data_IF_325134979542
#
_entry.id   IF_325134979542
#
_cell.length_a   1.000
_cell.length_b   1.000
_cell.length_c   1.000
_cell.angle_alpha   90.00
_cell.angle_beta   90.00
_cell.angle_gamma   90.00
#
_symmetry.space_group_name_H-M   'P 1'
#
loop_
_entity.id
_entity.type
_entity.pdbx_description
1 polymer ?
#
# COMPACT_ATOMS: atom_id res chain seq x y z
N UNK A 1 -23.36 -15.33 55.40
CA UNK A 1 -23.38 -16.32 54.02
C UNK A 1 -22.52 -15.92 53.06
N UNK A 2 -21.88 -16.43 52.48
CA UNK A 2 -21.08 -16.24 51.37
C UNK A 2 -20.12 -14.91 50.96
N UNK A 3 -19.49 -13.87 51.68
CA UNK A 3 -18.22 -12.73 51.15
C UNK A 3 -17.44 -13.98 50.94
N UNK A 4 -16.87 -14.89 51.45
CA UNK A 4 -15.43 -15.61 51.16
C UNK A 4 -15.32 -16.50 49.67
N UNK A 5 -16.72 -16.84 49.28
CA UNK A 5 -17.09 -17.40 48.13
C UNK A 5 -16.81 -16.43 46.94
N UNK A 6 -17.83 -15.20 47.63
CA UNK A 6 -17.67 -13.76 46.63
C UNK A 6 -16.22 -13.33 46.17
N UNK A 7 -15.36 -13.17 47.40
CA UNK A 7 -13.57 -12.78 46.96
C UNK A 7 -12.97 -13.85 46.65
N UNK A 8 -13.38 -15.31 46.48
CA UNK A 8 -12.69 -16.03 45.89
C UNK A 8 -12.91 -15.91 44.29
N UNK A 9 -14.41 -16.03 44.02
CA UNK A 9 -14.78 -16.14 42.84
C UNK A 9 -14.62 -14.73 41.80
N UNK A 10 -14.19 -13.66 42.62
CA UNK A 10 -13.16 -12.42 42.08
C UNK A 10 -12.03 -12.18 41.64
N UNK A 11 -11.46 -12.95 42.84
CA UNK A 11 -9.73 -13.27 42.28
C UNK A 11 -10.01 -14.62 41.44
N UNK A 12 -10.75 -15.62 41.69
CA UNK A 12 -10.63 -16.19 39.98
C UNK A 12 -10.90 -15.53 38.99
N UNK A 13 -11.78 -14.56 38.68
CA UNK A 13 -12.48 -13.90 37.84
C UNK A 13 -11.01 -12.73 36.95
N UNK A 14 -10.28 -12.41 37.94
CA UNK A 14 -8.83 -11.48 37.91
C UNK A 14 -8.04 -12.17 37.27
N UNK A 15 -7.67 -13.54 37.97
CA UNK A 15 -6.69 -14.33 37.32
C UNK A 15 -6.68 -14.53 35.96
N UNK A 16 -7.90 -15.47 35.67
CA UNK A 16 -8.36 -15.66 34.26
C UNK A 16 -7.97 -14.38 33.56
N UNK A 17 -8.70 -13.26 33.93
CA UNK A 17 -8.29 -11.76 32.92
C UNK A 17 -7.08 -11.31 32.95
N UNK A 18 -5.83 -11.74 34.09
CA UNK A 18 -4.72 -11.54 34.00
C UNK A 18 -4.11 -12.48 32.70
N UNK A 19 -4.36 -13.96 33.13
CA UNK A 19 -4.18 -15.05 31.85
C UNK A 19 -4.13 -14.14 30.65
N UNK A 20 -5.18 -14.58 30.35
CA UNK A 20 -6.24 -13.98 28.63
C UNK A 20 -5.22 -12.79 28.59
N UNK A 21 -4.89 -11.64 29.05
CA UNK A 21 -4.01 -10.44 28.68
C UNK A 21 -2.68 -11.04 28.87
N UNK A 22 -1.82 -11.61 29.95
CA UNK A 22 -0.56 -12.59 29.15
C UNK A 22 -0.18 -13.24 28.47
N UNK A 23 -1.84 -13.99 27.78
CA UNK A 23 -1.22 -15.04 27.05
C UNK A 23 -1.14 -13.85 25.48
N UNK A 24 -2.48 -13.14 25.45
CA UNK A 24 -2.57 -12.54 24.37
C UNK A 24 -1.59 -11.34 23.82
N UNK A 25 -0.61 -10.95 24.93
CA UNK A 25 0.86 -10.05 24.75
C UNK A 25 1.84 -11.10 24.30
N UNK A 26 2.11 -12.65 24.79
CA UNK A 26 2.82 -13.63 24.33
C UNK A 26 2.50 -13.63 22.53
N UNK A 27 1.37 -13.58 22.61
CA UNK A 27 1.36 -13.50 21.11
C UNK A 27 1.25 -13.30 20.10
N UNK A 28 0.77 -11.54 20.66
CA UNK A 28 1.26 -10.19 20.19
C UNK A 28 2.80 -10.38 19.75
N UNK A 29 3.68 -10.51 20.70
CA UNK A 29 5.29 -10.25 21.07
C UNK A 29 5.66 -11.47 19.88
N UNK A 30 5.04 -12.71 19.71
CA UNK A 30 6.09 -13.60 18.86
C UNK A 30 5.27 -13.44 17.32
N UNK A 31 4.08 -12.90 17.44
CA UNK A 31 3.73 -12.36 15.83
C UNK A 31 4.65 -10.87 15.67
N UNK A 32 5.08 -10.06 16.29
CA UNK A 32 5.88 -9.18 16.18
C UNK A 32 7.09 -9.39 15.50
N UNK A 33 7.85 -10.25 16.65
CA UNK A 33 8.87 -10.87 16.28
C UNK A 33 9.51 -11.86 14.90
N UNK A 34 8.17 -12.43 14.43
CA UNK A 34 8.10 -13.36 13.34
C UNK A 34 8.19 -12.06 12.19
N UNK A 35 7.50 -10.99 12.33
CA UNK A 35 6.95 -10.19 11.78
C UNK A 35 8.64 -9.32 11.41
N UNK A 36 8.74 -8.54 12.12
CA UNK A 36 10.16 -7.65 11.98
C UNK A 36 11.40 -8.94 11.32
N UNK A 37 11.37 -10.13 11.49
CA UNK A 37 12.60 -11.39 11.25
C UNK A 37 12.15 -11.70 9.44
N UNK A 38 11.00 -11.70 9.13
CA UNK A 38 10.59 -12.00 7.48
C UNK A 38 10.68 -10.61 6.93
N UNK A 39 10.13 -9.58 7.36
CA UNK A 39 10.06 -8.18 7.10
C UNK A 39 11.83 -8.13 6.14
N UNK A 40 13.04 -7.45 7.81
CA UNK A 40 14.00 -7.41 7.75
C UNK A 40 14.81 -8.33 6.55
N UNK A 41 14.63 -9.65 6.90
CA UNK A 41 15.50 -10.89 6.32
C UNK A 41 15.11 -10.88 4.63
N UNK A 42 13.59 -11.72 4.74
CA UNK A 42 13.37 -12.73 3.79
C UNK A 42 12.94 -11.42 2.32
N UNK A 43 12.13 -10.26 2.82
CA UNK A 43 11.62 -9.37 2.40
C UNK A 43 12.18 -8.46 1.24
N UNK A 44 13.69 -8.35 2.34
CA UNK A 44 14.73 -6.84 1.69
C UNK A 44 15.42 -8.08 0.59
N UNK A 45 15.68 -8.75 0.75
CA UNK A 45 16.31 -9.60 -0.88
C UNK A 45 15.66 -9.38 -1.61
N UNK A 46 14.37 -10.14 -1.34
CA UNK A 46 13.20 -9.54 -2.91
C UNK A 46 13.14 -8.31 -3.25
N UNK A 47 13.13 -7.63 -2.60
CA UNK A 47 13.32 -5.84 -2.61
C UNK A 47 14.30 -5.42 -3.76
N UNK A 48 15.28 -5.90 -3.44
CA UNK A 48 16.97 -5.24 -4.04
C UNK A 48 16.79 -6.00 -5.38
N UNK A 49 16.05 -7.29 -5.67
CA UNK A 49 16.10 -8.35 -6.43
C UNK A 49 14.91 -7.76 -7.76
N UNK A 50 13.61 -7.22 -7.05
CA UNK A 50 12.56 -6.54 -7.83
C UNK A 50 13.32 -5.37 -8.65
N UNK A 51 13.76 -4.68 -7.73
CA UNK A 51 14.30 -3.30 -7.75
C UNK A 51 15.36 -3.21 -8.96
N UNK A 52 16.60 -4.48 -8.82
CA UNK A 52 17.34 -4.70 -9.72
C UNK A 52 16.72 -5.46 -11.45
N UNK A 53 15.95 -6.21 -11.52
CA UNK A 53 14.93 -6.66 -12.64
C UNK A 53 14.16 -5.72 -13.44
N UNK A 54 13.67 -4.08 -12.43
CA UNK A 54 12.74 -3.12 -12.94
C UNK A 54 14.37 -2.23 -13.58
N UNK A 55 15.10 -2.50 -13.13
CA UNK A 55 16.58 -1.23 -13.51
C UNK A 55 17.10 -2.42 -14.79
N UNK A 56 17.15 -3.44 -14.62
CA UNK A 56 17.78 -4.50 -15.33
C UNK A 56 16.32 -4.61 -17.04
N UNK A 57 14.91 -4.66 -16.72
CA UNK A 57 14.24 -4.46 -18.29
C UNK A 57 14.16 -2.94 -18.35
N UNK A 58 14.70 -1.73 -17.64
CA UNK A 58 14.20 -0.54 -18.07
C UNK A 58 15.80 -0.07 -17.94
N UNK A 59 16.73 -0.60 -19.23
CA UNK A 59 17.72 -0.22 -19.73
C UNK A 59 17.08 1.56 -20.61
N UNK A 60 17.26 2.71 -19.79
CA UNK A 60 17.57 4.12 -19.63
C UNK A 60 19.30 3.95 -19.91
N UNK A 61 19.37 4.78 -21.55
CA UNK A 61 20.18 5.03 -22.05
C UNK A 61 21.34 5.97 -21.24
N UNK A 62 22.66 5.57 -20.64
CA UNK A 62 23.26 6.93 -19.79
C UNK A 62 23.21 8.29 -20.21
N UNK A 63 22.56 8.46 -21.41
CA UNK A 63 22.09 10.02 -21.57
C UNK A 63 20.69 10.48 -20.90
N UNK A 64 19.78 9.04 -21.08
CA UNK A 64 18.41 9.22 -20.45
C UNK A 64 19.11 9.53 -18.85
N UNK A 65 19.80 8.55 -17.87
CA UNK A 65 19.99 8.64 -16.97
C UNK A 65 20.38 10.33 -16.41
N UNK A 66 21.83 10.83 -17.26
CA UNK A 66 22.03 12.55 -17.08
C UNK A 66 20.32 13.64 -17.21
N UNK A 67 19.93 13.26 -18.01
CA UNK A 67 18.52 13.78 -18.43
C UNK A 67 17.48 13.63 -17.44
N UNK A 68 17.07 12.97 -16.63
CA UNK A 68 16.60 11.82 -15.67
C UNK A 68 17.42 12.98 -14.33
N UNK A 69 18.77 12.51 -13.91
CA UNK A 69 19.04 13.89 -12.84
C UNK A 69 18.61 15.47 -12.75
N UNK A 70 18.84 15.74 -14.28
CA UNK A 70 18.08 17.31 -14.25
C UNK A 70 17.01 17.53 -14.53
N UNK A 71 15.78 16.50 -14.83
CA UNK A 71 14.26 16.69 -14.21
C UNK A 71 14.09 16.36 -13.03
N UNK A 72 13.45 17.68 -12.50
CA UNK A 72 13.04 17.93 -11.59
C UNK A 72 12.41 16.53 -11.12
N UNK A 73 12.75 15.89 -9.60
CA UNK A 73 12.37 14.78 -9.43
C UNK A 73 10.77 15.58 -9.25
N UNK A 74 10.04 13.99 -9.96
CA UNK A 74 8.99 13.73 -10.45
C UNK A 74 7.94 14.37 -9.09
N UNK A 75 6.44 15.13 -8.91
CA UNK A 75 5.93 15.12 -7.88
C UNK A 75 4.99 13.73 -8.20
N UNK A 76 5.07 13.11 -8.82
CA UNK A 76 3.72 12.13 -8.31
C UNK A 76 4.65 10.59 -8.58
N UNK A 77 3.90 10.24 -7.90
CA UNK A 77 4.13 8.62 -7.75
C UNK A 77 3.05 7.82 -8.24
N UNK A 78 3.93 6.32 -8.89
CA UNK A 78 2.39 5.16 -9.64
C UNK A 78 1.94 4.61 -8.11
N UNK A 79 2.29 4.83 -6.80
CA UNK A 79 2.29 4.20 -5.80
C UNK A 79 1.24 4.91 -4.53
N UNK A 80 0.43 5.01 -3.79
CA UNK A 80 -0.01 5.63 -3.00
C UNK A 80 1.25 6.13 -1.75
N UNK A 81 1.15 7.39 -2.18
CA UNK A 81 2.04 8.17 -1.06
C UNK A 81 1.77 8.12 0.91
N UNK A 82 2.20 7.35 1.76
CA UNK A 82 1.38 7.10 3.07
C UNK A 82 2.11 7.76 3.66
N UNK A 83 3.48 8.64 3.62
CA UNK A 83 4.43 9.42 3.96
C UNK A 83 3.39 10.69 5.12
N UNK A 84 2.72 10.74 4.44
CA UNK A 84 1.55 11.46 5.53
C UNK A 84 0.91 11.00 6.39
N UNK A 85 0.77 9.93 6.67
CA UNK A 85 0.29 8.79 7.78
C UNK A 85 1.14 8.95 8.46
N UNK A 86 2.76 8.67 8.10
CA UNK A 86 3.99 8.25 9.29
C UNK A 86 4.22 10.01 10.32
N UNK A 87 3.88 10.86 9.89
CA UNK A 87 4.56 12.17 9.96
C UNK A 87 3.25 12.99 10.47
N UNK A 88 3.39 13.25 11.95
CA UNK A 88 2.37 14.39 12.28
C UNK A 88 2.43 15.81 11.73
N UNK A 89 3.79 16.43 12.17
CA UNK A 89 4.45 17.58 11.44
C UNK A 89 4.25 17.93 10.28
N UNK A 90 3.95 17.12 9.47
CA UNK A 90 3.73 17.00 7.77
C UNK A 90 2.28 16.73 7.22
N UNK A 91 1.71 16.40 7.84
CA UNK A 91 0.30 16.15 8.39
C UNK A 91 -0.70 17.04 8.74
N UNK A 92 -0.09 17.71 9.75
CA UNK A 92 -1.17 18.54 10.38
C UNK A 92 -0.39 20.10 9.12
N UNK A 93 0.32 19.89 8.56
CA UNK A 93 0.72 21.12 7.17
C UNK A 93 0.21 21.24 6.29
N UNK A 94 -0.65 19.70 5.74
CA UNK A 94 -0.89 19.58 4.24
C UNK A 94 -2.16 18.66 4.80
N UNK A 95 -3.30 19.35 5.36
CA UNK A 95 -4.25 18.48 6.26
C UNK A 95 -5.32 18.25 4.92
N UNK A 96 -5.53 18.87 3.76
CA UNK A 96 -5.75 18.93 2.76
C UNK A 96 -5.69 17.43 2.09
N UNK A 97 -4.00 17.60 1.44
CA UNK A 97 -3.24 16.27 0.75
C UNK A 97 -3.80 15.07 1.45
N UNK A 98 -3.68 15.41 2.89
CA UNK A 98 -4.07 14.15 3.90
C UNK A 98 -5.31 13.72 3.12
N UNK A 99 -6.24 14.71 3.71
CA UNK A 99 -7.83 13.73 3.90
C UNK A 99 -7.89 13.25 2.34
N UNK A 100 -7.00 13.55 0.76
CA UNK A 100 -7.07 13.07 -0.26
C UNK A 100 -6.60 11.75 -0.18
N UNK A 101 -4.83 11.66 0.34
CA UNK A 101 -4.43 10.08 0.24
C UNK A 101 -5.44 9.39 1.54
N UNK A 102 -5.93 9.24 2.59
CA UNK A 102 -6.80 8.85 3.19
C UNK A 102 -8.36 8.32 2.80
N UNK A 103 -8.76 9.42 1.62
CA UNK A 103 -9.88 8.70 0.79
C UNK A 103 -9.63 7.60 0.07
N UNK A 104 -8.19 8.07 -0.79
CA UNK A 104 -7.74 6.88 -1.48
C UNK A 104 -7.31 5.52 -1.11
N UNK A 105 -6.70 5.78 0.40
CA UNK A 105 -6.38 4.57 1.03
C UNK A 105 -7.37 3.57 1.50
N UNK A 106 -8.52 3.97 2.28
CA UNK A 106 -9.93 4.02 2.48
C UNK A 106 -10.28 2.65 1.08
N UNK A 107 -10.15 3.30 -0.03
CA UNK A 107 -10.92 3.02 -1.11
C UNK A 107 -9.93 1.58 -1.84
N UNK A 108 -8.24 1.55 -1.30
CA UNK A 108 -7.50 0.95 -2.07
C UNK A 108 -7.74 -0.50 -1.18
N UNK A 109 -7.50 -0.32 -0.29
CA UNK A 109 -7.57 -1.34 1.07
C UNK A 109 -8.57 -2.52 0.19
N UNK A 110 -9.89 -2.16 0.21
CA UNK A 110 -11.01 -3.28 -0.22
C UNK A 110 -10.74 -3.68 -1.59
N UNK A 111 -9.86 -2.96 -2.43
CA UNK A 111 -9.43 -2.99 -3.95
C UNK A 111 -8.57 -4.04 -3.88
N UNK A 112 -7.45 -4.01 -3.13
CA UNK A 112 -6.84 -5.05 -3.49
C UNK A 112 -7.09 -5.74 -2.34
N UNK A 113 -8.00 -5.97 -1.59
CA UNK A 113 -8.03 -7.56 0.16
C UNK A 113 -9.27 -7.51 -0.32
N UNK A 114 -10.30 -6.91 -0.62
CA UNK A 114 -11.97 -7.32 -0.32
C UNK A 114 -12.11 -8.64 -1.03
N UNK A 115 -11.49 -9.29 -1.74
CA UNK A 115 -11.94 -10.75 -2.10
C UNK A 115 -11.41 -11.79 -1.28
N UNK A 116 -9.95 -11.31 -0.17
CA UNK A 116 -9.96 -12.37 0.54
C UNK A 116 -10.57 -12.90 2.33
N UNK A 117 -10.24 -13.86 2.37
CA UNK A 117 -11.34 -14.04 4.26
C UNK A 117 -10.63 -13.61 4.97
N UNK A 118 -9.83 -12.96 5.28
CA UNK A 118 -9.54 -12.63 6.30
C UNK A 118 -9.80 -10.81 6.66
N UNK A 119 -10.07 -10.16 5.33
CA UNK A 119 -10.75 -8.89 5.06
C UNK A 119 -11.79 -8.95 5.09
N UNK A 120 -12.59 -9.85 5.19
CA UNK A 120 -14.43 -9.86 4.62
C UNK A 120 -14.75 -10.16 6.56
N UNK A 121 -13.98 -11.06 7.11
CA UNK A 121 -14.27 -11.28 8.48
C UNK A 121 -13.94 -10.04 9.31
N UNK A 122 -12.98 -9.12 9.08
CA UNK A 122 -12.66 -8.23 9.32
C UNK A 122 -13.86 -6.88 9.11
N UNK A 123 -14.36 -6.84 7.83
CA UNK A 123 -15.56 -6.03 7.83
C UNK A 123 -16.83 -6.45 8.31
N UNK A 124 -16.64 -7.65 8.25
CA UNK A 124 -18.39 -7.96 8.69
C UNK A 124 -18.06 -8.29 10.67
N UNK A 125 -16.93 -7.77 11.45
CA UNK A 125 -16.62 -7.81 12.54
C UNK A 125 -16.78 -6.59 12.83
N UNK A 126 -16.69 -5.83 12.38
CA UNK A 126 -16.68 -4.06 12.59
C UNK A 126 -16.34 -3.07 10.88
N UNK A 127 -17.18 -2.59 10.75
CA UNK A 127 -18.07 -1.98 9.24
C UNK A 127 -16.69 -0.81 9.01
N UNK A 128 -16.03 0.07 10.22
CA UNK A 128 -15.46 1.14 10.24
C UNK A 128 -13.84 0.05 10.55
N UNK A 129 -13.65 -1.05 10.87
CA UNK A 129 -12.07 -1.19 10.64
C UNK A 129 -11.07 -0.50 9.66
N UNK A 130 -11.73 -0.46 8.89
CA UNK A 130 -10.23 0.25 7.81
C UNK A 130 -10.11 1.80 8.07
N UNK A 131 -10.89 2.82 8.96
CA UNK A 131 -10.63 3.71 9.55
C UNK A 131 -9.88 3.13 10.60
N UNK A 132 -10.13 2.58 11.27
CA UNK A 132 -9.48 1.99 12.72
C UNK A 132 -8.50 1.88 12.36
N UNK A 133 -7.55 1.26 11.52
CA UNK A 133 -6.40 0.45 10.71
C UNK A 133 -5.83 1.91 10.45
N UNK A 134 -6.38 2.68 9.88
CA UNK A 134 -5.62 3.61 9.15
C UNK A 134 -4.97 4.85 10.41
N UNK A 135 -6.23 4.89 11.23
CA UNK A 135 -5.72 5.38 12.44
C UNK A 135 -4.62 5.23 13.25
N UNK A 136 -4.79 3.92 13.16
CA UNK A 136 -3.65 3.22 13.93
C UNK A 136 -2.41 2.72 13.51
N UNK A 137 -2.14 2.94 12.02
CA UNK A 137 -1.04 3.39 11.62
C UNK A 137 -0.43 4.41 12.36
N UNK A 138 -1.30 5.82 11.89
CA UNK A 138 -0.99 7.10 12.24
C UNK A 138 -0.88 6.81 13.70
N UNK A 139 -1.48 6.42 14.29
CA UNK A 139 -1.12 6.72 15.71
C UNK A 139 0.02 6.10 16.30
N UNK A 140 0.78 5.01 16.05
CA UNK A 140 1.63 3.83 15.97
C UNK A 140 2.80 4.56 15.71
N UNK A 141 3.01 5.33 14.62
CA UNK A 141 3.70 6.29 14.40
C UNK A 141 4.45 7.56 14.60
N UNK A 142 3.64 7.77 15.70
CA UNK A 142 3.38 9.10 16.72
C UNK A 142 4.08 8.06 17.92
N UNK A 143 4.14 7.23 18.22
CA UNK A 143 3.96 6.47 19.10
C UNK A 143 5.82 5.80 18.88
N UNK A 144 6.27 6.13 17.54
CA UNK A 144 7.66 5.44 17.42
C UNK A 144 8.80 6.05 18.37
N UNK A 145 9.45 5.60 18.50
CA UNK A 145 10.57 6.33 19.50
C UNK A 145 11.65 7.68 18.42
N UNK A 146 12.47 8.27 18.36
CA UNK A 146 13.07 9.50 17.79
C UNK A 146 13.97 8.89 17.00
N UNK A 147 14.91 7.97 17.41
CA UNK A 147 16.11 6.86 17.18
C UNK A 147 15.25 6.14 15.98
N UNK A 148 13.65 5.53 15.90
CA UNK A 148 13.86 4.49 14.84
C UNK A 148 13.23 5.44 13.79
N UNK A 149 13.22 5.17 13.02
CA UNK A 149 12.50 5.90 11.45
C UNK A 149 12.22 5.22 10.32
N UNK A 150 11.37 5.20 9.73
CA UNK A 150 11.22 4.15 8.72
C UNK A 150 11.60 4.73 7.83
N UNK A 151 12.44 4.49 6.54
CA UNK A 151 12.57 4.68 5.53
C UNK A 151 11.90 4.14 4.28
N UNK A 152 11.51 3.06 4.77
CA UNK A 152 11.46 2.07 3.46
C UNK A 152 9.96 1.00 3.99
N UNK A 153 9.12 0.45 2.42
CA UNK A 153 7.92 -0.23 2.85
C UNK A 153 7.64 -0.94 3.87
N UNK A 154 9.53 -2.08 4.14
CA UNK A 154 9.65 -2.88 4.83
C UNK A 154 9.71 -2.79 6.48
N UNK A 155 10.04 -1.23 6.81
CA UNK A 155 10.02 -0.77 7.78
C UNK A 155 8.73 -0.34 8.67
N UNK A 156 7.89 -0.21 8.12
CA UNK A 156 6.09 -0.42 8.73
C UNK A 156 5.91 -1.55 9.45
N UNK A 157 6.89 -2.29 9.59
CA UNK A 157 6.77 -3.58 10.38
C UNK A 157 7.21 -3.20 11.64
N UNK A 158 8.09 -2.36 12.02
CA UNK A 158 8.02 -1.81 13.48
C UNK A 158 7.08 -0.98 14.13
N UNK A 159 6.05 -1.06 13.32
CA UNK A 159 5.03 -0.14 13.99
C UNK A 159 4.24 -1.56 15.01
N UNK A 160 3.94 -0.36 16.15
CA UNK A 160 3.81 -1.89 17.45
C UNK A 160 1.98 -1.02 17.34
N UNK A 161 0.88 -1.61 16.99
CA UNK A 161 -0.61 -1.10 17.38
C UNK A 161 -0.77 -1.29 18.72
N UNK A 162 -1.92 -1.03 19.71
CA UNK A 162 -2.40 -1.34 20.74
C UNK A 162 -3.51 -1.85 20.81
N UNK A 163 -4.29 -1.93 19.66
CA UNK A 163 -4.85 -3.18 19.32
C UNK A 163 -4.04 -4.20 18.64
N UNK A 164 -4.19 -5.87 19.36
CA UNK A 164 -3.75 -6.69 19.05
C UNK A 164 -4.26 -7.40 17.18
N UNK A 165 -5.67 -6.90 17.46
CA UNK A 165 -6.81 -7.72 16.19
C UNK A 165 -6.38 -7.14 15.15
N UNK A 166 -6.17 -5.60 14.98
CA UNK A 166 -5.94 -4.46 14.05
C UNK A 166 -3.99 -4.66 13.74
N UNK A 167 -3.30 -5.35 14.32
CA UNK A 167 -1.72 -5.66 14.29
C UNK A 167 -1.81 -6.79 13.58
N UNK A 168 -2.54 -8.01 13.91
CA UNK A 168 -2.68 -8.83 12.73
C UNK A 168 -2.88 -8.92 11.93
N UNK A 169 -4.35 -7.85 11.29
CA UNK A 169 -4.83 -7.63 10.04
C UNK A 169 -4.00 -6.90 9.05
N UNK A 170 -3.17 -5.87 9.72
CA UNK A 170 -1.76 -5.30 9.37
C UNK A 170 -0.73 -5.87 8.64
N UNK A 171 -0.60 -7.46 9.81
CA UNK A 171 0.69 -8.36 9.44
C UNK A 171 0.37 -8.95 7.82
N UNK A 172 -1.07 -9.59 8.14
CA UNK A 172 -1.09 -10.33 6.45
C UNK A 172 -1.03 -9.14 5.82
N UNK A 173 -1.47 -8.30 5.31
CA UNK A 173 -1.47 -7.11 4.26
C UNK A 173 0.46 -7.32 4.10
N UNK A 174 1.18 -6.80 5.05
CA UNK A 174 2.24 -6.49 4.86
C UNK A 174 3.30 -7.82 4.30
N UNK A 175 2.59 -8.92 4.66
CA UNK A 175 3.25 -10.36 4.45
C UNK A 175 2.66 -10.88 3.34
N UNK A 176 1.64 -10.45 2.91
CA UNK A 176 1.16 -10.51 1.61
C UNK A 176 0.58 -13.07 1.90
N UNK A 177 -0.25 -13.11 1.22
CA UNK A 177 -0.65 -14.55 1.10
C UNK A 177 0.16 -15.51 0.19
N UNK A 178 0.09 -16.40 0.43
CA UNK A 178 1.18 -17.50 -0.60
C UNK A 178 0.54 -18.35 -0.46
N UNK A 179 -0.27 -18.68 -1.66
CA UNK A 179 -0.94 -20.21 -1.81
C UNK A 179 0.53 -21.25 -1.60
N UNK A 180 0.48 -22.23 -0.50
CA UNK A 180 1.49 -23.43 -1.17
C UNK A 180 0.68 -24.49 -2.20
N UNK A 181 1.52 -24.61 -3.66
CA UNK A 181 0.81 -24.91 -4.84
C UNK A 181 1.03 -26.69 -3.87
N UNK A 182 -0.38 -26.78 -4.53
CA UNK A 182 -0.79 -28.60 -4.27
C UNK A 182 0.32 -28.82 -5.69
N UNK A 183 1.47 -29.67 -5.18
CA UNK A 183 2.38 -30.34 -6.18
C UNK A 183 1.92 -30.79 -7.24
N UNK A 184 2.07 -30.12 -8.47
CA UNK A 184 1.82 -30.38 -9.88
C UNK A 184 3.46 -30.03 -10.34
N UNK A 185 3.94 -31.57 -10.50
CA UNK A 185 4.73 -31.85 -11.56
C UNK A 185 6.63 -31.05 -11.28
N UNK A 186 6.69 -30.54 -10.12
CA UNK A 186 8.27 -30.68 -10.31
C UNK A 186 9.17 -29.30 -10.31
N UNK A 187 7.86 -28.33 -10.34
CA UNK A 187 8.25 -26.55 -10.02
C UNK A 187 7.33 -26.50 -9.45
N UNK A 188 7.81 -25.86 -7.87
CA UNK A 188 7.32 -25.41 -6.93
C UNK A 188 6.91 -23.44 -7.65
N UNK A 189 6.27 -23.11 -8.10
CA UNK A 189 5.78 -22.00 -8.60
C UNK A 189 4.78 -21.40 -7.54
N UNK A 190 5.38 -20.65 -6.14
CA UNK A 190 4.48 -20.08 -5.51
C UNK A 190 3.84 -19.26 -6.13
N UNK A 191 2.36 -19.62 -5.80
CA UNK A 191 1.20 -18.91 -6.41
C UNK A 191 0.67 -17.65 -5.03
N UNK A 192 0.54 -16.78 -5.24
CA UNK A 192 0.68 -15.44 -3.99
C UNK A 192 -0.68 -15.36 -4.08
N UNK A 193 -1.49 -15.58 -2.66
CA UNK A 193 -2.85 -15.84 -2.80
C UNK A 193 -3.46 -14.23 -2.74
N UNK A 194 -2.60 -13.38 -2.63
CA UNK A 194 -2.99 -11.87 -2.07
C UNK A 194 -1.58 -11.27 -1.67
N UNK A 195 -1.55 -10.16 -3.19
CA UNK A 195 -0.12 -9.47 -2.84
C UNK A 195 -0.15 -8.37 -1.37
N UNK A 196 1.76 -8.55 -1.55
CA UNK A 196 1.51 -7.04 -0.58
C UNK A 196 1.48 -5.66 -0.37
N UNK A 197 1.09 -5.15 0.41
CA UNK A 197 0.83 -4.19 0.50
C UNK A 197 1.90 -2.69 -0.25
N UNK A 198 3.24 -3.32 0.97
CA UNK A 198 4.10 -2.76 -0.03
C UNK A 198 4.76 -2.39 -1.95
N UNK A 199 3.57 -3.48 -2.19
CA UNK A 199 3.50 -3.08 -3.94
C UNK A 199 2.59 -1.73 -4.26
N UNK A 200 2.14 -1.28 -3.17
CA UNK A 200 0.88 -0.43 -3.73
C UNK A 200 1.25 0.95 -3.28
N UNK A 201 2.17 1.23 -2.26
CA UNK A 201 2.34 2.14 -1.28
C UNK A 201 3.88 2.70 -1.25
N UNK A 202 4.13 4.03 -1.47
CA UNK A 202 5.56 4.32 -1.34
C UNK A 202 5.83 5.54 -0.36
N UNK A 203 6.74 5.43 0.91
CA UNK A 203 6.86 6.49 2.01
C UNK A 203 7.93 7.64 1.32
N UNK A 204 7.74 7.90 0.03
CA UNK A 204 8.27 9.01 -0.74
C UNK A 204 7.29 10.43 -0.77
N UNK A 205 7.62 11.62 -0.19
CA UNK A 205 7.09 12.67 0.33
C UNK A 205 6.27 13.12 -1.06
N UNK A 206 5.51 12.26 -1.71
CA UNK A 206 5.24 13.08 -3.24
C UNK A 206 3.35 12.94 -2.95
N UNK A 207 3.17 14.57 -4.00
CA UNK A 207 1.92 15.09 -4.19
C UNK A 207 0.93 14.92 -4.74
N UNK A 208 1.08 13.84 -5.58
CA UNK A 208 0.11 13.04 -7.14
C UNK A 208 0.79 12.44 -6.94
N UNK A 209 -0.48 11.23 -7.64
CA UNK A 209 -0.26 9.83 -8.30
C UNK A 209 -0.28 10.40 -9.45
N UNK A 210 0.76 9.54 -9.91
CA UNK A 210 1.04 9.22 -11.13
C UNK A 210 0.01 8.52 -12.00
N UNK A 211 -1.31 8.81 -12.71
CA UNK A 211 -2.54 8.32 -13.22
C UNK A 211 -1.62 7.08 -14.14
N UNK A 212 -1.37 7.58 -15.20
CA UNK A 212 -0.47 6.29 -16.42
C UNK A 212 0.20 5.34 -15.83
N UNK A 213 0.77 5.64 -14.88
CA UNK A 213 1.62 4.13 -14.15
C UNK A 213 1.12 3.79 -12.81
N UNK A 214 -0.21 4.07 -12.24
CA UNK A 214 -0.89 3.37 -11.55
C UNK A 214 -1.61 1.84 -11.48
N UNK A 215 -1.27 1.10 -10.39
CA UNK A 215 -1.74 -0.28 -11.18
C UNK A 215 -3.35 -0.27 -10.31
N UNK A 216 -4.25 -1.25 -11.51
CA UNK A 216 -5.22 -1.39 -11.25
C UNK A 216 -6.20 -1.08 -10.27
N UNK A 217 -5.82 -1.59 -8.93
CA UNK A 217 -6.04 -1.41 -7.46
C UNK A 217 -6.46 -0.27 -7.35
N UNK A 218 -5.24 0.77 -7.36
CA UNK A 218 -4.76 2.26 -6.99
C UNK A 218 -6.05 2.55 -8.39
N UNK A 219 -6.10 2.40 -9.25
CA UNK A 219 -7.16 3.09 -10.65
C UNK A 219 -8.75 3.03 -10.14
N UNK A 220 -8.59 1.46 -9.80
CA UNK A 220 -10.32 1.38 -8.78
C UNK A 220 -10.36 2.20 -7.55
N UNK A 221 -9.53 2.20 -7.30
CA UNK A 221 -9.62 3.32 -5.57
C UNK A 221 -9.86 4.73 -5.95
N UNK A 222 -9.65 5.45 -7.15
CA UNK A 222 -9.58 6.71 -7.84
C UNK A 222 -10.73 7.04 -8.78
N UNK A 223 -10.84 5.64 -9.71
CA UNK A 223 -11.71 5.76 -10.59
C UNK A 223 -13.44 5.37 -10.41
N UNK A 224 -13.08 3.85 -9.40
CA UNK A 224 -13.87 3.02 -9.57
C UNK A 224 -14.04 1.77 -10.68
N UNK A 225 -14.33 0.28 -10.06
CA UNK A 225 -14.07 -0.43 -10.89
C UNK A 225 -14.20 -0.70 -12.53
N UNK A 226 -15.84 0.20 -12.68
CA UNK A 226 -16.38 0.22 -14.12
C UNK A 226 -15.50 0.64 -15.29
N UNK A 227 -14.67 1.84 -15.09
CA UNK A 227 -13.91 2.46 -15.69
C UNK A 227 -12.23 1.71 -15.96
N UNK A 228 -12.02 0.94 -15.13
CA UNK A 228 -10.80 0.88 -14.86
C UNK A 228 -10.22 0.35 -16.47
N UNK A 229 -10.93 -0.70 -17.09
CA UNK A 229 -10.23 -1.08 -18.30
C UNK A 229 -10.10 -0.42 -19.25
N UNK A 230 -11.20 0.47 -19.10
CA UNK A 230 -10.99 2.06 -20.45
C UNK A 230 -9.68 2.32 -19.63
N UNK A 231 -9.65 2.83 -18.69
CA UNK A 231 -8.10 3.50 -18.37
C UNK A 231 -6.46 2.91 -19.22
N UNK A 232 -6.72 1.20 -18.69
CA UNK A 232 -5.87 0.36 -18.91
C UNK A 232 -5.44 0.06 -20.80
N UNK A 233 -6.61 -0.37 -21.23
CA UNK A 233 -6.60 -0.13 -22.84
C UNK A 233 -6.32 1.43 -23.30
N UNK A 234 -6.94 2.30 -22.84
CA UNK A 234 -6.27 3.40 -23.20
C UNK A 234 -4.51 3.72 -23.13
N UNK A 235 -4.02 3.29 -21.86
CA UNK A 235 -3.13 3.45 -21.78
C UNK A 235 -1.87 2.95 -22.68
N UNK A 236 -2.34 1.86 -22.87
CA UNK A 236 -1.82 1.33 -23.48
C UNK A 236 -1.68 1.15 -25.10
N UNK A 237 -2.55 1.82 -25.87
CA UNK A 237 -2.84 2.36 -27.26
C UNK A 237 -1.56 3.74 -27.08
N UNK A 238 -1.91 4.34 -26.13
CA UNK A 238 -0.63 5.78 -26.32
C UNK A 238 0.40 5.33 -25.85
N UNK A 239 0.79 4.37 -24.91
CA UNK A 239 2.13 3.65 -25.06
C UNK A 239 2.58 3.73 -26.55
N UNK A 240 1.73 2.11 -27.25
CA UNK A 240 2.26 2.40 -28.65
C UNK A 240 2.50 3.67 -29.58
N UNK A 241 1.61 4.62 -29.23
CA UNK A 241 1.83 5.68 -30.25
C UNK A 241 3.06 6.52 -29.59
N UNK A 242 3.52 6.64 -28.80
CA UNK A 242 4.55 7.01 -27.82
C UNK A 242 5.61 6.37 -28.11
N UNK A 243 5.64 5.02 -28.35
CA UNK A 243 6.82 4.30 -28.50
C UNK A 243 8.06 4.79 -29.49
N UNK A 244 9.30 5.17 -29.40
CA UNK A 244 10.22 5.85 -30.16
C UNK A 244 10.15 5.38 -32.00
N UNK A 245 9.12 5.08 -32.56
CA UNK A 245 8.99 5.13 -34.25
C UNK A 245 9.26 6.75 -34.39
N UNK A 246 9.95 7.06 -35.99
CA UNK A 246 9.84 8.20 -36.19
C UNK A 246 8.46 8.62 -36.38
N UNK A 247 7.80 9.69 -36.08
CA UNK A 247 6.37 10.14 -36.43
C UNK A 247 5.24 9.67 -35.78
N UNK A 248 6.06 8.89 -34.71
CA UNK A 248 5.01 9.15 -33.25
C UNK A 248 4.06 10.27 -32.67
N UNK A 249 3.61 9.89 -31.88
CA UNK A 249 2.75 11.33 -30.68
C UNK A 249 3.60 11.69 -29.71
N UNK A 250 3.46 12.99 -30.19
CA UNK A 250 4.35 13.73 -28.74
C UNK A 250 3.62 13.65 -27.39
N UNK A 251 4.68 13.47 -26.55
CA UNK A 251 4.11 13.09 -25.38
C UNK A 251 3.17 14.13 -24.11
N UNK A 252 3.17 15.55 -25.08
CA UNK A 252 2.22 16.45 -24.71
C UNK A 252 0.92 15.98 -25.22
N UNK A 253 0.86 15.84 -26.38
CA UNK A 253 -0.57 15.73 -27.10
C UNK A 253 -1.20 14.38 -26.27
N UNK A 254 -0.38 13.81 -26.03
CA UNK A 254 -0.91 11.88 -25.74
C UNK A 254 -1.43 12.26 -23.74
N UNK A 255 -0.21 13.35 -23.39
CA UNK A 255 -1.06 13.79 -22.32
C UNK A 255 -2.42 14.59 -21.65
N UNK A 256 -2.35 15.22 -22.85
CA UNK A 256 -3.50 15.76 -23.26
C UNK A 256 -5.20 15.23 -23.42
N UNK A 257 -4.66 14.39 -24.13
CA UNK A 257 -5.81 13.58 -24.43
C UNK A 257 -6.32 12.41 -23.59
N UNK A 258 -4.93 11.77 -23.14
CA UNK A 258 -5.41 10.93 -21.31
C UNK A 258 -6.20 11.58 -20.41
N UNK A 259 -5.90 13.15 -20.12
CA UNK A 259 -6.17 13.85 -19.20
C UNK A 259 -8.17 14.07 -19.56
N UNK A 260 -8.24 14.71 -20.70
CA UNK A 260 -9.44 14.66 -21.04
C UNK A 260 -10.58 13.82 -21.09
N UNK A 261 -10.31 12.81 -21.43
CA UNK A 261 -10.71 11.26 -21.78
C UNK A 261 -11.49 10.78 -20.05
N UNK A 262 -10.08 10.86 -18.99
CA UNK A 262 -10.35 10.74 -17.77
C UNK A 262 -10.71 11.56 -16.38
N UNK A 263 -10.23 12.89 -16.47
CA UNK A 263 -10.03 13.61 -15.47
C UNK A 263 -11.18 13.56 -14.43
N UNK A 264 -12.39 13.95 -15.53
CA UNK A 264 -14.27 14.28 -15.26
C UNK A 264 -14.26 12.83 -14.76
N UNK A 265 -13.66 11.79 -14.78
CA UNK A 265 -14.27 10.57 -14.36
C UNK A 265 -14.09 9.27 -13.02
N UNK A 266 -13.43 10.65 -12.13
CA UNK A 266 -13.06 10.36 -10.87
C UNK A 266 -13.77 10.37 -9.98
N UNK A 267 -13.78 9.59 -9.05
CA UNK A 267 -14.58 9.34 -7.41
C UNK A 267 -15.21 10.57 -7.09
N UNK A 268 -16.07 10.42 -6.72
CA UNK A 268 -16.56 12.03 -5.74
C UNK A 268 -15.77 12.31 -4.62
N UNK A 269 -15.34 13.67 -4.28
CA UNK A 269 -14.27 13.76 -3.24
C UNK A 269 -13.13 13.72 -3.52
N UNK A 270 -12.62 13.30 -4.44
CA UNK A 270 -11.01 12.86 -5.32
C UNK A 270 -11.01 14.21 -5.79
N UNK A 271 -9.89 15.49 -5.89
CA UNK A 271 -9.27 16.40 -6.33
C UNK A 271 -8.64 16.10 -7.79
N UNK A 272 -8.78 16.95 -8.84
CA UNK A 272 -7.53 16.89 -9.93
C UNK A 272 -6.00 17.29 -9.44
N UNK A 273 -5.90 18.16 -8.66
CA UNK A 273 -4.32 18.73 -8.28
C UNK A 273 -3.74 17.58 -7.69
N UNK A 274 -4.10 16.43 -6.73
CA UNK A 274 -3.21 15.36 -6.56
C UNK A 274 -3.28 13.93 -7.05
N UNK A 275 -3.41 14.50 -8.89
CA UNK A 275 -3.73 13.51 -10.08
C UNK A 275 -2.63 14.32 -10.74
N UNK A 276 -1.76 13.28 -11.71
CA UNK A 276 -0.89 13.38 -12.88
C UNK A 276 -1.01 12.31 -13.93
N UNK A 277 -1.60 12.77 -14.95
CA UNK A 277 -2.22 12.76 -16.32
C UNK A 277 -1.16 12.14 -17.28
N UNK A 278 0.59 12.41 -16.75
CA UNK A 278 1.69 12.76 -17.58
C UNK A 278 2.01 11.75 -18.56
N UNK A 279 1.82 11.17 -19.76
CA UNK A 279 2.21 9.79 -20.62
C UNK A 279 3.45 10.17 -20.55
N UNK A 280 3.85 8.85 -20.93
CA UNK A 280 6.06 8.73 -20.60
C UNK A 280 5.64 7.53 -21.73
N UNK A 281 7.11 7.10 -22.52
CA UNK A 281 7.68 6.23 -22.99
C UNK A 281 7.72 4.89 -21.80
N UNK A 282 7.52 5.27 -20.45
CA UNK A 282 7.67 3.67 -19.58
C UNK A 282 6.58 3.12 -19.69
N UNK A 283 6.81 1.65 -20.26
CA UNK A 283 5.77 0.61 -20.29
C UNK A 283 4.72 0.62 -19.06
N UNK A 284 3.93 0.98 -19.45
CA UNK A 284 2.33 0.56 -18.64
C UNK A 284 2.05 -1.03 -17.41
N UNK A 285 2.76 -1.47 -18.34
CA UNK A 285 2.39 -2.95 -17.87
C UNK A 285 3.15 -3.67 -17.43
N UNK A 286 4.02 -3.25 -16.73
CA UNK A 286 5.52 -3.21 -15.38
C UNK A 286 4.32 -2.97 -14.27
N UNK A 287 3.57 -2.24 -14.14
CA UNK A 287 2.54 -1.31 -13.02
C UNK A 287 1.63 -2.53 -12.84
N UNK A 288 1.11 -3.31 -13.58
CA UNK A 288 -0.25 -4.34 -13.63
C UNK A 288 0.44 -5.47 -12.62
#
# INVERSE_FOLDING_TARGET
>A
MNILLFVTSMLMLMTLMTYARLESYRGFAITQSQFEFYMKNLEREGYAESAKKWYEGHVATTKEQNDNERQTKSKASPKLPIALFLKKDEREKKQELFEQFNLMAKNILPAIYGHTRFFKEALEADEHFVEQLLKAISQAAEDLPSKQKIKNACDLSTLSFKDPYLHDIFYLMLKGGVEIPKEEKGTVEVNVSYPKLSKYITLDNKSQIRVFLASRPLLASIFGEAIVNDILQKRNELYTEVKPKEGGMKTEDATQIFKDAFENRRLSGIVSEVLDFTVSKTDPAGYE
#
